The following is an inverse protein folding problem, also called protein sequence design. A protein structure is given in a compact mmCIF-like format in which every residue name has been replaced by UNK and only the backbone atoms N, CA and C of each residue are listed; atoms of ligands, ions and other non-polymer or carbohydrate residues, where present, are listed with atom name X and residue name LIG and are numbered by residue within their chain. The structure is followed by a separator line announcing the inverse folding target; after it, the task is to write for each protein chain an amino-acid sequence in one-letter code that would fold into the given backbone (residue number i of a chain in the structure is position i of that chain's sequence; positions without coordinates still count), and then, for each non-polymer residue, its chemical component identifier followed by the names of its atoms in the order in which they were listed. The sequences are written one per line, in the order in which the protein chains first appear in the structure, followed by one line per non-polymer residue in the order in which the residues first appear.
data_IF_370240046269
#
_entry.id   IF_370240046269
#
_cell.length_a   1.000
_cell.length_b   1.000
_cell.length_c   1.000
_cell.angle_alpha   90.00
_cell.angle_beta   90.00
_cell.angle_gamma   90.00
#
_symmetry.space_group_name_H-M   'P 1'
#
loop_
_entity.id
_entity.type
_entity.pdbx_description
1 polymer ?
#
# COMPACT_ATOMS: atom_id res chain seq x y z
N UNK A 1 -0.19 25.28 6.22
CA UNK A 1 0.38 25.05 5.03
C UNK A 1 1.48 25.10 4.69
N UNK A 2 2.56 26.41 5.68
CA UNK A 2 3.84 26.57 5.58
C UNK A 2 4.80 24.92 5.43
N UNK A 3 4.49 24.28 6.01
CA UNK A 3 5.67 23.22 6.03
C UNK A 3 5.61 22.40 4.42
N UNK A 4 3.94 22.68 3.85
CA UNK A 4 4.34 22.08 2.75
C UNK A 4 4.76 22.69 1.41
N UNK A 5 4.69 23.73 2.06
CA UNK A 5 4.91 24.88 0.82
C UNK A 5 6.82 24.71 0.97
N UNK A 6 7.35 24.64 2.40
CA UNK A 6 8.61 24.68 2.42
C UNK A 6 9.43 23.37 2.48
N UNK A 7 9.11 22.75 2.83
CA UNK A 7 9.28 21.14 2.50
C UNK A 7 9.14 20.15 1.42
N UNK A 8 8.17 20.77 0.27
CA UNK A 8 7.10 19.85 -0.94
C UNK A 8 7.96 18.93 -1.36
N UNK A 9 9.56 18.64 -1.98
CA UNK A 9 10.02 18.50 -2.73
C UNK A 9 10.51 17.32 -1.81
N UNK A 10 10.98 17.59 -0.08
CA UNK A 10 11.79 16.57 0.31
C UNK A 10 10.34 15.49 0.45
N UNK A 11 9.23 16.18 0.78
CA UNK A 11 7.89 15.34 1.32
C UNK A 11 7.75 14.10 -0.09
N UNK A 12 7.61 14.96 -1.38
CA UNK A 12 7.61 13.85 -2.36
C UNK A 12 8.56 12.83 -2.62
N UNK A 13 9.73 13.52 -2.68
CA UNK A 13 11.13 12.05 -2.22
C UNK A 13 10.76 11.19 -1.34
N UNK A 14 10.44 11.48 -0.41
CA UNK A 14 10.10 10.91 0.79
C UNK A 14 8.99 9.57 0.08
N UNK A 15 8.05 10.12 -0.42
CA UNK A 15 6.76 9.31 -0.82
C UNK A 15 6.94 9.18 -2.00
N UNK A 16 7.64 8.91 -2.84
CA UNK A 16 8.46 8.04 -3.72
C UNK A 16 9.08 7.14 -3.52
N UNK A 17 9.80 7.38 -2.36
CA UNK A 17 11.05 6.34 -1.89
C UNK A 17 10.14 4.91 -0.63
N UNK A 18 9.16 5.50 -0.64
CA UNK A 18 8.10 5.10 0.95
C UNK A 18 6.88 3.57 -0.12
N UNK A 19 6.87 4.49 -1.33
CA UNK A 19 6.16 4.03 -1.94
C UNK A 19 6.63 2.76 -2.66
N UNK A 20 7.65 2.86 -3.33
CA UNK A 20 8.60 2.11 -4.34
C UNK A 20 8.85 1.41 -2.85
N UNK A 21 9.26 1.43 -1.75
CA UNK A 21 9.61 -0.10 -0.55
C UNK A 21 8.18 -0.78 -0.46
N UNK A 22 7.60 -0.27 -0.41
CA UNK A 22 5.41 -0.93 -0.29
C UNK A 22 5.89 -1.33 -1.24
N UNK A 23 5.88 -1.74 -2.52
CA UNK A 23 5.50 -1.88 -4.03
C UNK A 23 6.56 -2.83 -4.09
N UNK A 24 7.73 -2.60 -3.30
CA UNK A 24 9.04 -3.87 -3.27
C UNK A 24 8.58 -5.03 -2.45
N UNK A 25 7.91 -4.80 -1.13
CA UNK A 25 7.36 -5.59 -0.34
C UNK A 25 5.80 -6.30 -1.01
N UNK A 26 5.18 -5.64 -1.55
CA UNK A 26 3.63 -5.87 -2.32
C UNK A 26 4.46 -7.44 -3.47
N UNK A 27 5.62 -6.78 -4.22
CA UNK A 27 5.70 -7.98 -5.06
C UNK A 27 6.63 -9.19 -4.66
N UNK A 28 7.04 -8.96 -3.37
CA UNK A 28 7.98 -9.70 -2.88
C UNK A 28 6.99 -10.63 -2.21
N UNK A 29 6.02 -10.48 -1.32
CA UNK A 29 4.49 -11.65 -0.82
C UNK A 29 4.07 -11.81 -2.01
N UNK A 30 3.46 -10.96 -3.13
CA UNK A 30 2.34 -11.78 -4.38
C UNK A 30 2.95 -12.66 -5.53
N UNK A 31 4.07 -12.18 -6.02
CA UNK A 31 4.73 -13.25 -6.65
C UNK A 31 4.41 -15.19 -6.12
N UNK A 32 4.18 -15.34 -4.72
CA UNK A 32 4.32 -16.58 -4.33
C UNK A 32 2.94 -17.08 -4.54
N UNK A 33 2.12 -16.08 -4.51
CA UNK A 33 0.81 -16.51 -4.71
C UNK A 33 -0.59 -16.85 -6.16
N UNK A 34 0.99 -15.82 -7.04
CA UNK A 34 0.07 -15.96 -8.12
C UNK A 34 1.05 -16.78 -9.13
N UNK A 35 2.29 -17.45 -8.99
CA UNK A 35 3.08 -18.39 -9.44
C UNK A 35 3.48 -19.74 -8.63
N UNK A 36 3.14 -19.56 -7.41
CA UNK A 36 3.83 -20.68 -6.31
C UNK A 36 3.29 -21.98 -7.05
N UNK A 37 2.10 -22.09 -7.56
CA UNK A 37 1.34 -23.42 -8.45
C UNK A 37 1.65 -23.93 -9.49
N UNK A 38 2.26 -23.15 -10.20
CA UNK A 38 2.98 -23.35 -11.39
C UNK A 38 4.71 -23.38 -11.10
N UNK A 39 4.90 -23.17 -10.60
CA UNK A 39 6.56 -23.86 -10.19
C UNK A 39 6.58 -24.85 -9.31
N UNK A 40 5.81 -25.15 -8.46
CA UNK A 40 5.19 -26.23 -7.51
C UNK A 40 5.05 -27.59 -8.24
N UNK A 41 3.83 -27.67 -9.12
CA UNK A 41 3.69 -28.19 -10.07
C UNK A 41 4.52 -29.05 -11.14
N UNK A 42 6.07 -27.87 -11.33
CA UNK A 42 7.07 -28.24 -12.24
C UNK A 42 6.83 -27.96 -13.52
N UNK A 43 5.45 -26.78 -14.00
CA UNK A 43 5.13 -26.81 -15.19
C UNK A 43 5.93 -25.73 -15.99
N UNK A 44 6.50 -24.56 -14.44
CA UNK A 44 7.38 -23.28 -15.18
C UNK A 44 8.69 -23.69 -14.14
N UNK A 45 9.73 -23.02 -14.76
CA UNK A 45 10.54 -23.05 -13.58
C UNK A 45 10.90 -21.17 -12.86
N UNK A 46 11.16 -21.54 -11.63
CA UNK A 46 11.19 -20.21 -10.92
C UNK A 46 11.68 -19.00 -11.87
N UNK A 47 12.37 -19.11 -12.81
CA UNK A 47 13.47 -18.15 -13.71
C UNK A 47 12.11 -17.65 -15.07
N UNK A 48 11.24 -18.25 -15.38
CA UNK A 48 9.97 -18.05 -16.22
C UNK A 48 9.18 -17.41 -15.49
N UNK A 49 8.84 -17.91 -14.09
CA UNK A 49 7.85 -17.48 -13.17
C UNK A 49 7.98 -15.82 -12.98
N UNK A 50 9.31 -15.60 -12.40
CA UNK A 50 9.69 -14.23 -11.95
C UNK A 50 9.27 -13.25 -13.63
N UNK A 51 10.03 -13.68 -14.84
CA UNK A 51 10.17 -12.78 -16.06
C UNK A 51 7.88 -12.85 -16.18
N UNK A 52 7.67 -13.49 -16.13
CA UNK A 52 6.03 -13.82 -16.22
C UNK A 52 5.45 -12.69 -15.01
N UNK A 53 5.69 -12.98 -13.54
CA UNK A 53 5.10 -12.01 -12.89
C UNK A 53 5.86 -10.32 -13.59
N UNK A 54 7.03 -10.40 -13.88
CA UNK A 54 7.37 -9.12 -13.70
C UNK A 54 6.66 -8.15 -15.05
N UNK A 55 5.99 -9.15 -16.33
CA UNK A 55 5.84 -8.64 -17.41
C UNK A 55 3.82 -8.34 -16.79
N UNK A 56 3.03 -9.16 -16.49
CA UNK A 56 2.31 -9.23 -15.95
C UNK A 56 1.93 -8.14 -14.63
N UNK A 57 2.16 -8.20 -13.72
CA UNK A 57 1.88 -7.74 -12.51
C UNK A 57 2.06 -6.06 -13.17
N UNK A 58 3.32 -5.19 -13.44
CA UNK A 58 3.44 -4.29 -14.10
C UNK A 58 2.38 -4.11 -14.98
N UNK A 59 2.16 -4.71 -15.98
CA UNK A 59 0.80 -4.59 -16.96
C UNK A 59 -0.78 -4.59 -16.13
N UNK A 60 -0.67 -5.28 -15.30
CA UNK A 60 -1.84 -5.30 -14.28
C UNK A 60 -1.87 -3.54 -13.39
N UNK A 61 -0.92 -3.45 -12.66
CA UNK A 61 -0.78 -2.01 -12.45
C UNK A 61 -1.19 -0.47 -12.75
N UNK A 62 -0.64 -1.14 -14.50
CA UNK A 62 -1.02 -0.09 -15.30
C UNK A 62 -2.34 0.07 -15.62
N UNK A 63 -2.72 -0.96 -16.16
CA UNK A 63 -4.14 -1.18 -16.62
C UNK A 63 -5.48 -1.41 -15.71
N UNK A 64 -5.32 -1.66 -14.71
CA UNK A 64 -6.36 -1.83 -14.13
C UNK A 64 -5.81 -1.78 -12.13
N UNK A 65 -5.06 -1.25 -12.02
CA UNK A 65 -4.39 -0.43 -10.43
C UNK A 65 -5.32 0.88 -10.08
N UNK A 66 -5.86 1.21 -11.11
CA UNK A 66 -6.31 2.79 -10.97
C UNK A 66 -7.88 2.92 -9.81
N UNK A 67 -8.45 1.64 -10.04
CA UNK A 67 -9.52 1.45 -9.07
C UNK A 67 -9.66 1.02 -7.73
N UNK A 68 -8.27 0.05 -7.41
CA UNK A 68 -7.63 0.05 -5.79
C UNK A 68 -7.67 0.65 -5.07
N UNK A 69 -6.08 2.05 -6.23
CA UNK A 69 -5.64 2.93 -5.66
C UNK A 69 -7.20 4.22 -5.60
N UNK A 70 -8.23 4.53 -6.01
CA UNK A 70 -9.25 5.55 -5.80
C UNK A 70 -9.82 4.84 -4.60
N UNK A 71 -9.84 3.54 -4.33
CA UNK A 71 -10.60 2.90 -3.01
C UNK A 71 -10.11 3.20 -1.80
N UNK A 72 -8.84 2.99 -1.91
CA UNK A 72 -8.14 3.71 -0.72
C UNK A 72 -7.72 5.04 -0.69
N UNK A 73 -7.66 5.60 -1.44
CA UNK A 73 -7.77 7.08 -1.40
C UNK A 73 -8.49 8.08 -0.92
N UNK A 74 -9.79 7.69 -1.01
CA UNK A 74 -11.43 7.90 -1.22
C UNK A 74 -12.23 6.97 -0.21
N UNK A 75 -11.80 6.14 0.16
CA UNK A 75 -12.83 4.82 0.63
C UNK A 75 -12.73 5.13 2.45
N UNK A 76 -11.27 5.13 2.84
CA UNK A 76 -11.32 5.22 4.20
C UNK A 76 -10.87 6.47 4.99
N UNK A 77 -10.43 7.18 4.25
CA UNK A 77 -10.48 8.60 5.20
C UNK A 77 -10.66 9.66 4.30
N UNK A 78 -11.93 10.65 4.77
CA UNK A 78 -12.57 11.98 4.23
C UNK A 78 -11.19 12.72 3.97
N UNK A 79 -10.19 13.50 2.95
CA UNK A 79 -9.57 14.08 2.69
C UNK A 79 -10.31 15.80 2.91
N UNK A 80 -11.24 16.05 2.99
CA UNK A 80 -12.00 16.92 3.92
C UNK A 80 -12.04 17.14 5.24
N UNK A 81 -11.64 15.87 6.03
CA UNK A 81 -11.90 16.08 7.55
C UNK A 81 -10.28 16.96 7.20
N UNK A 82 -9.23 17.21 6.55
CA UNK A 82 -7.67 17.53 6.41
C UNK A 82 -7.52 19.05 6.33
N UNK A 83 -8.69 19.37 5.69
CA UNK A 83 -8.45 20.93 5.06
C UNK A 83 -7.78 22.10 5.68
N UNK A 84 -7.98 21.95 7.01
CA UNK A 84 -7.26 22.70 7.77
C UNK A 84 -6.04 22.74 8.13
N UNK A 85 -5.77 21.20 8.59
CA UNK A 85 -4.60 20.60 8.45
C UNK A 85 -3.50 19.84 7.90
N UNK A 86 -3.81 20.12 6.11
CA UNK A 86 -3.15 19.35 5.36
C UNK A 86 -1.91 18.03 5.37
N UNK A 87 -1.01 18.88 6.35
CA UNK A 87 0.37 18.55 6.52
C UNK A 87 0.06 17.10 7.38
N UNK A 88 -1.03 17.15 8.12
CA UNK A 88 -1.07 16.13 9.17
C UNK A 88 -1.68 14.74 7.81
N UNK A 89 -2.17 14.85 6.86
CA UNK A 89 -2.91 13.63 5.93
C UNK A 89 -1.46 13.16 5.07
N UNK A 90 -0.62 14.18 4.54
CA UNK A 90 0.60 13.82 3.63
C UNK A 90 1.47 13.07 4.76
N UNK A 91 1.97 13.25 6.10
CA UNK A 91 2.16 12.88 7.18
C UNK A 91 1.57 11.46 7.71
N UNK A 92 0.57 11.46 7.23
CA UNK A 92 -0.14 10.06 7.75
C UNK A 92 -0.02 8.78 6.38
N UNK A 93 -0.26 9.18 5.79
CA UNK A 93 -0.25 8.73 4.36
C UNK A 93 1.32 8.04 4.28
N UNK A 94 2.35 8.87 4.36
CA UNK A 94 3.85 8.63 4.58
C UNK A 94 3.86 7.83 5.38
N UNK A 95 3.07 7.70 6.65
CA UNK A 95 3.58 6.85 7.96
C UNK A 95 2.86 5.40 7.29
N UNK A 96 1.75 5.49 6.67
CA UNK A 96 1.08 4.15 6.40
C UNK A 96 1.83 3.70 5.51
N UNK A 97 2.58 4.23 4.36
CA UNK A 97 3.27 3.53 3.38
C UNK A 97 4.41 2.88 3.74
N UNK A 98 5.58 3.62 4.85
CA UNK A 98 6.65 2.58 5.78
C UNK A 98 5.67 1.95 6.71
N UNK A 99 4.92 1.73 7.39
CA UNK A 99 4.17 0.76 8.53
C UNK A 99 3.89 -0.32 7.10
N UNK A 100 2.87 -0.33 6.32
CA UNK A 100 2.72 -1.69 5.64
C UNK A 100 3.54 -2.10 4.76
N UNK A 101 4.39 -1.19 4.41
CA UNK A 101 5.70 -1.89 3.31
C UNK A 101 6.88 -2.67 4.27
N UNK A 102 7.01 -2.07 5.60
CA UNK A 102 8.27 -2.74 6.79
C UNK A 102 7.57 -3.86 7.38
N UNK A 103 5.92 -3.97 7.01
CA UNK A 103 5.18 -5.55 8.44
C UNK A 103 5.49 -6.53 6.53
N UNK A 104 5.21 -5.78 5.17
CA UNK A 104 5.29 -6.84 3.93
C UNK A 104 6.69 -7.52 4.10
N UNK A 105 7.64 -6.38 3.97
CA UNK A 105 9.06 -6.94 4.26
C UNK A 105 9.69 -7.87 5.50
N UNK A 106 8.81 -7.92 6.70
CA UNK A 106 8.97 -9.05 7.57
C UNK A 106 8.13 -10.19 7.30
N UNK A 107 6.93 -10.21 6.56
CA UNK A 107 5.89 -11.10 6.51
C UNK A 107 6.72 -11.74 5.45
N UNK A 108 7.24 -11.43 4.46
CA UNK A 108 8.32 -11.48 3.47
C UNK A 108 9.30 -12.67 3.51
N UNK A 109 10.02 -11.84 4.20
CA UNK A 109 11.09 -12.62 5.15
C UNK A 109 10.96 -13.81 6.02
N UNK A 110 9.94 -13.63 6.51
CA UNK A 110 9.39 -15.34 7.18
C UNK A 110 8.72 -16.54 6.39
N UNK A 111 8.22 -15.86 5.49
CA UNK A 111 7.43 -16.88 4.23
C UNK A 111 5.98 -16.70 4.34
N UNK A 112 5.92 -15.67 5.72
CA UNK A 112 3.92 -15.40 5.32
C UNK A 112 3.37 -14.45 4.47
N UNK A 113 2.76 -15.88 3.83
CA UNK A 113 1.53 -15.19 2.69
C UNK A 113 0.67 -14.49 3.54
N UNK A 114 0.51 -13.18 3.20
CA UNK A 114 -0.20 -11.81 4.00
C UNK A 114 -0.80 -10.78 3.18
N UNK A 115 -2.20 -10.49 3.24
CA UNK A 115 -2.65 -9.72 2.69
C UNK A 115 -2.43 -8.12 2.33
N UNK A 116 -1.31 -7.50 1.67
CA UNK A 116 -1.06 -6.45 1.21
C UNK A 116 -2.14 -5.28 0.96
N UNK A 117 -3.72 -5.66 0.92
CA UNK A 117 -5.01 -4.69 0.85
C UNK A 117 -4.94 -4.68 2.26
N UNK A 118 -4.51 -5.35 3.40
CA UNK A 118 -5.15 -5.12 4.93
C UNK A 118 -4.13 -4.78 5.45
N UNK A 119 -2.73 -4.72 5.21
CA UNK A 119 -1.57 -4.10 5.57
C UNK A 119 -1.94 -2.82 5.00
N UNK A 120 -1.65 -1.92 4.22
CA UNK A 120 -2.01 -1.05 4.06
C UNK A 120 -3.76 -0.02 4.36
N UNK A 121 -4.23 -0.79 4.26
CA UNK A 121 -6.00 -0.61 4.75
C UNK A 121 -5.55 -0.61 6.37
N UNK A 122 -4.98 -1.21 7.28
CA UNK A 122 -5.00 -1.29 8.63
C UNK A 122 -4.07 0.16 9.15
N UNK A 123 -3.17 0.15 8.40
CA UNK A 123 -2.02 1.46 8.45
C UNK A 123 -3.01 2.61 8.33
N UNK A 124 -3.52 3.13 7.57
CA UNK A 124 -4.39 4.45 7.17
C UNK A 124 -5.34 4.37 8.30
N UNK A 125 -6.23 3.10 8.73
CA UNK A 125 -7.22 3.30 9.94
C UNK A 125 -6.46 3.12 10.92
N UNK A 126 -4.94 2.60 11.42
CA UNK A 126 -4.73 2.96 12.85
C UNK A 126 -4.09 4.53 13.08
N UNK A 127 -3.96 5.13 11.54
CA UNK A 127 -3.12 6.61 11.30
C UNK A 127 -5.23 7.83 11.87
N UNK A 128 -5.74 7.19 10.82
CA UNK A 128 -6.89 8.34 11.09
C UNK A 128 -7.61 8.26 12.45
N UNK A 129 -7.38 6.76 13.09
CA UNK A 129 -8.25 6.72 14.49
C UNK A 129 -6.95 7.93 15.09
N UNK A 130 -6.45 7.19 15.06
CA UNK A 130 -5.19 7.77 16.69
C UNK A 130 -4.93 9.28 16.02
N UNK A 131 -4.71 9.68 14.87
CA UNK A 131 -4.14 11.04 14.64
C UNK A 131 -5.27 11.70 14.52
N UNK A 132 -6.07 11.75 14.08
CA UNK A 132 -7.45 12.40 14.47
C UNK A 132 -8.45 12.18 14.91
N UNK A 133 -9.56 10.47 15.14
CA UNK A 133 -10.04 10.45 15.63
C UNK A 133 -10.80 9.07 15.71
N UNK A 134 -11.17 8.17 16.45
CA UNK A 134 -11.82 6.63 15.41
C UNK A 134 -13.55 7.04 14.62
N UNK A 135 -13.87 8.61 14.85
CA UNK A 135 -15.11 8.84 13.90
C UNK A 135 -14.24 9.45 12.83
N UNK A 136 -13.34 9.35 12.29
CA UNK A 136 -12.98 9.59 10.85
C UNK A 136 -12.62 8.69 9.92
N UNK A 137 -12.95 7.52 10.87
CA UNK A 137 -12.26 6.79 9.41
C UNK A 137 -13.76 5.98 9.27
N UNK A 138 -13.96 5.84 8.05
CA UNK A 138 -15.32 5.12 7.32
C UNK A 138 -15.15 3.93 7.46
N UNK A 139 -15.89 3.35 8.62
CA UNK A 139 -16.34 2.21 9.01
C UNK A 139 -16.86 1.14 7.67
N UNK A 140 -17.81 1.91 7.43
CA UNK A 140 -18.62 0.93 6.71
C UNK A 140 -18.39 0.48 5.43
N UNK A 141 -17.20 1.74 4.74
CA UNK A 141 -16.05 1.22 4.09
C UNK A 141 -15.11 0.34 4.26
N UNK A 142 -14.94 0.55 5.01
CA UNK A 142 -13.47 -0.39 5.80
C UNK A 142 -13.98 -2.30 5.80
N UNK A 143 -15.50 -2.27 6.67
CA UNK A 143 -16.36 -3.40 6.35
C UNK A 143 -16.41 -3.92 5.16
N UNK A 144 -16.70 -3.40 3.98
CA UNK A 144 -16.65 -3.37 2.85
C UNK A 144 -15.45 -4.07 2.23
N UNK A 145 -14.17 -3.73 2.14
CA UNK A 145 -13.16 -4.13 1.93
C UNK A 145 -12.49 -5.59 3.08
N UNK A 146 -12.81 -5.53 4.09
CA UNK A 146 -12.26 -7.10 5.20
C UNK A 146 -13.24 -8.24 4.94
#
# INVERSE_FOLDING_TARGET
MEIIAQYGDVLLVLAVVFGLFMAWGVGANDVANAMGTSVGSGAITIKQAIIIAIIFEFAGAILAGGEVTATIRKGILDAAIFTDSPHLLVYGMLASLLAAGTWLMIASNLGWPVSTTHSIVGAIVGFGAVGVGIDAVAWDKVGNIA
#
